data_IF_022157232083
#
_entry.id   IF_022157232083
#
_cell.length_a   1.000
_cell.length_b   1.000
_cell.length_c   1.000
_cell.angle_alpha   90.00
_cell.angle_beta   90.00
_cell.angle_gamma   90.00
#
_symmetry.space_group_name_H-M   'P 1'
#
loop_
_entity.id
_entity.type
_entity.pdbx_description
1 polymer ?
#
# COMPACT_ATOMS: atom_id res chain seq x y z
N UNK A 1 -14.34 -7.00 9.89
CA UNK A 1 -14.74 -6.47 11.26
C UNK A 1 -13.21 -5.83 11.87
N UNK A 2 -13.42 -4.67 12.54
CA UNK A 2 -12.28 -3.69 13.18
C UNK A 2 -12.45 -4.14 14.37
N UNK A 3 -11.53 -4.22 15.40
CA UNK A 3 -11.70 -4.37 16.84
C UNK A 3 -10.48 -3.41 17.33
N UNK A 4 -10.84 -2.41 17.73
CA UNK A 4 -9.86 -1.93 18.70
C UNK A 4 -9.80 -1.91 19.80
N UNK A 5 -8.25 -2.30 20.52
CA UNK A 5 -8.26 -2.53 21.97
C UNK A 5 -7.59 -1.12 22.48
N UNK A 6 -7.70 -1.11 23.86
CA UNK A 6 -7.42 0.17 24.49
C UNK A 6 -6.13 0.50 24.68
N UNK A 7 -5.68 1.46 25.11
CA UNK A 7 -3.86 1.80 25.33
C UNK A 7 -3.60 0.32 26.63
N UNK A 8 -2.43 0.39 26.37
CA UNK A 8 -1.48 -0.43 26.99
C UNK A 8 -2.25 -1.38 27.74
N UNK A 9 -2.65 -2.07 27.18
CA UNK A 9 -3.58 -3.61 26.77
C UNK A 9 -2.20 -4.66 27.35
N UNK A 10 -2.12 -5.74 28.04
CA UNK A 10 -0.45 -6.50 28.24
C UNK A 10 -0.91 -7.28 27.12
N UNK A 11 0.24 -7.94 26.87
CA UNK A 11 0.53 -8.68 25.49
C UNK A 11 -0.19 -10.14 25.98
N UNK A 12 -0.26 -10.66 26.89
CA UNK A 12 -0.69 -12.00 27.56
C UNK A 12 -2.65 -11.66 26.86
N UNK A 13 -3.03 -10.65 27.71
CA UNK A 13 -4.51 -10.69 27.18
C UNK A 13 -4.78 -10.83 25.43
N UNK A 14 -4.09 -9.62 24.78
CA UNK A 14 -4.07 -9.42 23.40
C UNK A 14 -3.68 -10.54 22.75
N UNK A 15 -2.67 -11.69 22.97
CA UNK A 15 -2.35 -12.31 22.47
C UNK A 15 -3.22 -13.87 22.80
N UNK A 16 -4.33 -13.97 23.71
CA UNK A 16 -5.23 -15.11 24.33
C UNK A 16 -6.13 -14.54 23.25
N UNK A 17 -7.14 -12.84 23.15
CA UNK A 17 -7.85 -12.85 22.15
C UNK A 17 -7.46 -13.22 20.47
N UNK A 18 -6.57 -12.70 20.37
CA UNK A 18 -6.19 -12.95 18.87
C UNK A 18 -6.66 -14.97 18.49
N UNK A 19 -5.84 -15.30 19.47
CA UNK A 19 -5.86 -16.86 19.36
C UNK A 19 -7.47 -17.53 19.29
N UNK A 20 -8.34 -17.08 20.54
CA UNK A 20 -9.79 -17.47 20.42
C UNK A 20 -10.32 -16.79 19.41
N UNK A 21 -10.17 -15.56 18.24
CA UNK A 21 -10.59 -15.29 17.27
C UNK A 21 -9.94 -16.29 15.72
N UNK A 22 -8.83 -16.76 16.24
CA UNK A 22 -7.84 -17.36 15.00
C UNK A 22 -8.74 -18.49 14.60
N UNK A 23 -9.21 -19.05 16.20
CA UNK A 23 -10.22 -20.42 16.49
C UNK A 23 -11.18 -20.46 15.75
N UNK A 24 -11.48 -19.65 15.70
CA UNK A 24 -12.93 -19.06 14.47
C UNK A 24 -13.19 -18.95 13.77
N UNK A 25 -12.02 -19.72 12.84
CA UNK A 25 -11.29 -19.75 11.35
C UNK A 25 -11.34 -18.27 10.70
N UNK A 26 -10.88 -16.99 11.88
CA UNK A 26 -11.06 -15.99 10.97
C UNK A 26 -8.90 -15.90 11.22
N UNK A 27 -8.84 -14.96 9.78
CA UNK A 27 -7.32 -14.14 9.49
C UNK A 27 -7.56 -12.99 10.64
N UNK A 28 -6.58 -12.92 11.44
CA UNK A 28 -6.47 -11.22 12.23
C UNK A 28 -5.13 -10.85 11.34
N UNK A 29 -5.14 -9.29 11.24
CA UNK A 29 -4.01 -8.58 10.66
C UNK A 29 -3.91 -7.91 11.67
N UNK A 30 -2.88 -6.99 12.37
CA UNK A 30 -2.67 -6.47 13.40
C UNK A 30 -1.87 -5.24 13.08
N UNK A 31 -2.44 -3.96 13.35
CA UNK A 31 -1.92 -2.79 13.03
C UNK A 31 -1.81 -2.31 14.34
N UNK A 32 -0.26 -1.63 14.76
CA UNK A 32 -0.30 -1.20 15.99
C UNK A 32 0.79 0.20 15.86
N UNK A 33 -0.29 1.31 16.11
CA UNK A 33 0.24 2.45 16.14
C UNK A 33 0.62 2.76 17.95
N UNK A 34 0.81 4.18 17.53
CA UNK A 34 1.50 4.36 19.02
C UNK A 34 0.91 4.98 20.39
N UNK A 35 -0.91 5.12 20.01
CA UNK A 35 -1.92 4.68 21.08
C UNK A 35 -2.91 3.84 20.91
N UNK A 36 -2.92 2.97 19.70
CA UNK A 36 -4.01 1.91 19.63
C UNK A 36 -3.47 0.90 18.88
N UNK A 37 -3.78 -0.24 19.48
CA UNK A 37 -3.62 -1.40 18.51
C UNK A 37 -5.46 -2.01 17.91
N UNK A 38 -5.11 -1.90 16.44
CA UNK A 38 -6.28 -2.15 15.80
C UNK A 38 -6.21 -3.59 15.11
N UNK A 39 -6.96 -4.83 15.52
CA UNK A 39 -7.33 -5.62 15.27
C UNK A 39 -8.14 -5.98 14.02
N UNK A 40 -7.40 -6.36 12.60
CA UNK A 40 -8.39 -6.59 12.09
C UNK A 40 -8.82 -7.88 11.46
N UNK A 41 -10.85 -7.70 11.15
CA UNK A 41 -10.59 -9.33 11.65
C UNK A 41 -11.20 -9.74 9.90
N UNK A 42 -10.85 -10.96 9.11
CA UNK A 42 -10.95 -10.99 7.99
C UNK A 42 -11.11 -12.67 8.25
N UNK A 43 -12.22 -12.66 6.87
CA UNK A 43 -13.27 -13.98 7.12
C UNK A 43 -14.52 -13.54 7.06
N UNK A 44 -15.43 -14.94 7.48
CA UNK A 44 -16.28 -14.76 7.16
C UNK A 44 -17.02 -14.47 8.95
N UNK A 45 -17.51 -13.16 9.25
CA UNK A 45 -17.14 -12.57 10.92
C UNK A 45 -19.00 -12.97 10.44
N UNK A 46 -19.91 -13.27 9.96
CA UNK A 46 -21.62 -13.01 10.32
C UNK A 46 -21.75 -13.41 11.42
N UNK A 47 -20.66 -14.53 12.03
CA UNK A 47 -21.64 -15.51 13.33
C UNK A 47 -20.55 -14.76 14.63
N UNK A 48 -19.83 -14.08 14.23
CA UNK A 48 -18.89 -13.54 15.03
C UNK A 48 -20.09 -12.22 16.48
N UNK A 49 -19.91 -12.73 17.79
CA UNK A 49 -20.40 -11.90 18.37
C UNK A 49 -20.43 -10.43 18.97
N UNK A 50 -20.64 -9.52 18.09
CA UNK A 50 -20.05 -8.11 18.39
C UNK A 50 -20.10 -7.71 20.04
N UNK A 51 -21.22 -8.07 20.35
CA UNK A 51 -21.31 -7.62 21.95
C UNK A 51 -20.26 -8.46 22.88
N UNK A 52 -20.32 -9.43 22.45
CA UNK A 52 -19.46 -10.47 23.35
C UNK A 52 -17.72 -9.49 23.43
N UNK A 53 -17.09 -9.65 21.89
CA UNK A 53 -16.06 -8.70 21.74
C UNK A 53 -16.10 -7.63 22.36
N UNK A 54 -16.78 -6.58 22.04
CA UNK A 54 -17.45 -5.02 23.00
C UNK A 54 -17.12 -5.29 24.60
N UNK A 55 -17.39 -6.41 24.71
CA UNK A 55 -17.85 -6.46 26.39
C UNK A 55 -16.34 -6.81 27.53
N UNK A 56 -15.26 -7.06 26.45
CA UNK A 56 -14.12 -7.33 27.00
C UNK A 56 -13.48 -6.54 27.78
N UNK A 57 -13.27 -6.51 28.70
CA UNK A 57 -12.23 -5.42 29.01
C UNK A 57 -10.75 -4.73 28.66
N UNK A 58 -10.94 -5.25 27.70
CA UNK A 58 -9.36 -5.13 26.89
C UNK A 58 -10.22 -4.22 25.56
N UNK A 59 -11.07 -4.03 24.89
CA UNK A 59 -11.72 -3.68 23.94
C UNK A 59 -11.96 -2.41 24.35
N UNK A 60 -11.98 -1.65 23.16
CA UNK A 60 -12.09 -0.30 23.34
C UNK A 60 -13.46 0.27 22.25
N UNK A 61 -13.70 -0.41 21.07
CA UNK A 61 -14.78 0.05 20.30
C UNK A 61 -14.48 -1.70 19.56
N UNK A 62 -15.56 -2.09 18.69
CA UNK A 62 -15.92 -3.09 17.91
C UNK A 62 -16.92 -2.53 16.48
N UNK A 63 -16.62 -2.71 15.18
CA UNK A 63 -17.24 -2.29 14.29
C UNK A 63 -17.10 -2.97 13.01
N UNK A 64 -18.43 -3.50 12.01
CA UNK A 64 -18.63 -3.71 11.15
C UNK A 64 -18.09 -2.92 9.84
N UNK A 65 -17.28 -3.19 8.81
CA UNK A 65 -16.63 -2.20 7.87
C UNK A 65 -17.39 -3.00 6.32
N UNK A 66 -18.57 -2.18 6.61
CA UNK A 66 -19.31 -2.80 5.05
C UNK A 66 -18.79 -2.43 3.69
N UNK A 67 -17.29 -1.53 3.89
CA UNK A 67 -17.05 -0.51 3.14
C UNK A 67 -15.67 -1.50 2.32
N UNK A 68 -15.85 -1.80 0.22
CA UNK A 68 -15.30 -2.15 -0.28
C UNK A 68 -13.97 -2.36 -0.23
N UNK A 69 -13.51 -2.00 0.58
CA UNK A 69 -12.39 -1.40 0.63
C UNK A 69 -11.80 -1.10 2.31
N UNK A 70 -10.94 -2.87 2.68
CA UNK A 70 -10.38 -2.58 3.80
C UNK A 70 -9.27 -2.26 4.47
N UNK A 71 -8.23 -2.87 3.82
CA UNK A 71 -6.94 -2.53 4.54
C UNK A 71 -6.52 -1.18 4.32
N UNK A 72 -7.04 -0.54 3.10
CA UNK A 72 -6.50 1.02 3.29
C UNK A 72 -7.80 1.70 3.37
N UNK A 73 -7.92 1.18 4.57
CA UNK A 73 -9.45 2.44 5.02
C UNK A 73 -8.76 2.45 6.48
N UNK A 74 -9.23 4.31 6.63
CA UNK A 74 -8.56 4.59 7.91
C UNK A 74 -8.88 4.19 8.79
N UNK A 75 -10.30 3.67 9.29
CA UNK A 75 -10.44 2.69 10.27
C UNK A 75 -9.86 1.59 10.45
N UNK A 76 -8.85 0.92 9.69
CA UNK A 76 -8.35 -0.22 9.99
C UNK A 76 -6.56 0.33 9.96
N UNK A 77 -6.48 1.42 9.71
CA UNK A 77 -5.17 1.83 9.26
C UNK A 77 -5.05 3.31 9.29
N UNK A 78 -5.50 3.71 11.01
CA UNK A 78 -5.20 5.23 10.99
C UNK A 78 -4.44 5.89 10.90
N UNK A 79 -3.05 5.46 10.42
CA UNK A 79 -1.79 6.15 10.89
C UNK A 79 -1.52 6.31 9.01
N UNK A 80 -0.55 7.20 8.82
CA UNK A 80 -0.45 7.63 6.98
C UNK A 80 0.67 6.46 6.80
N UNK A 81 0.53 5.55 5.68
CA UNK A 81 1.44 4.70 5.19
C UNK A 81 2.53 5.73 4.72
N UNK A 82 3.72 5.59 4.99
CA UNK A 82 4.91 6.08 4.07
C UNK A 82 5.29 4.50 3.20
N UNK A 83 5.52 4.79 1.51
CA UNK A 83 6.47 3.89 0.80
C UNK A 83 7.73 4.66 1.03
N UNK A 84 8.79 3.75 1.13
CA UNK A 84 10.21 4.10 0.48
C UNK A 84 10.67 3.55 -0.75
N UNK A 85 11.41 4.51 -1.28
CA UNK A 85 11.94 3.94 -2.74
C UNK A 85 13.26 4.61 -2.86
N UNK A 86 14.27 3.84 -2.74
CA UNK A 86 15.74 4.20 -2.28
C UNK A 86 15.77 5.71 -1.62
N UNK A 87 16.19 6.54 -1.87
CA UNK A 87 15.74 8.05 -0.84
C UNK A 87 14.81 9.09 -0.85
N UNK A 88 13.30 8.39 -1.52
CA UNK A 88 12.26 8.88 -1.98
C UNK A 88 11.75 8.21 -0.92
N UNK A 89 10.77 9.34 -0.20
CA UNK A 89 9.88 8.86 0.69
C UNK A 89 8.18 9.20 -0.41
N UNK A 90 7.31 8.36 -0.01
CA UNK A 90 5.93 8.82 -0.65
C UNK A 90 4.82 8.89 0.05
N UNK A 91 4.24 9.72 0.38
CA UNK A 91 3.10 9.94 1.55
C UNK A 91 3.92 10.51 3.26
N UNK A 92 2.95 10.51 4.07
CA UNK A 92 3.33 10.77 5.16
C UNK A 92 3.24 13.07 4.94
N UNK A 93 2.72 12.92 4.20
CA UNK A 93 3.17 14.62 3.85
C UNK A 93 4.25 14.90 2.94
N UNK A 94 4.96 13.62 2.54
CA UNK A 94 5.73 14.22 1.10
C UNK A 94 5.33 14.32 -0.15
N UNK A 95 5.90 15.47 -0.58
CA UNK A 95 5.31 15.59 -1.80
C UNK A 95 5.92 14.77 -2.96
N UNK A 96 5.68 14.31 -4.19
CA UNK A 96 6.88 13.70 -4.71
C UNK A 96 6.02 13.82 -6.02
N UNK A 97 7.41 14.28 -6.89
CA UNK A 97 7.05 14.95 -8.00
C UNK A 97 7.62 13.36 -9.42
N UNK A 98 7.01 12.29 -9.74
CA UNK A 98 6.51 11.26 -10.29
C UNK A 98 6.46 11.68 -11.90
N UNK A 99 7.50 11.75 -12.91
CA UNK A 99 7.61 12.43 -14.52
C UNK A 99 8.23 11.40 -15.25
N UNK A 100 7.58 11.41 -16.49
CA UNK A 100 8.39 10.89 -17.47
C UNK A 100 7.39 10.71 -18.95
N UNK A 101 7.51 10.24 -19.87
CA UNK A 101 7.15 10.09 -21.00
C UNK A 101 6.11 8.68 -20.82
N UNK A 102 4.65 9.03 -21.52
CA UNK A 102 3.95 8.13 -21.64
C UNK A 102 3.95 6.93 -22.31
N UNK A 103 5.20 6.58 -22.91
CA UNK A 103 5.35 5.63 -23.53
C UNK A 103 6.94 5.15 -24.22
N UNK A 104 7.82 4.24 -23.49
CA UNK A 104 8.99 4.02 -23.99
C UNK A 104 9.11 3.79 -25.22
N UNK A 105 9.78 4.63 -26.28
CA UNK A 105 9.97 4.26 -27.45
C UNK A 105 11.32 4.00 -28.31
N UNK A 106 12.35 4.50 -27.77
CA UNK A 106 13.90 4.05 -27.87
C UNK A 106 14.94 4.61 -26.66
N UNK A 107 15.82 4.01 -26.62
CA UNK A 107 17.05 4.44 -25.57
C UNK A 107 17.48 6.10 -25.40
N UNK A 108 17.56 6.03 -26.93
CA UNK A 108 17.87 8.10 -26.58
C UNK A 108 16.67 8.88 -26.00
N UNK A 109 15.39 8.46 -26.60
CA UNK A 109 14.04 9.57 -25.94
C UNK A 109 13.98 9.06 -24.28
N UNK A 110 14.43 7.84 -23.55
CA UNK A 110 13.89 7.52 -22.27
C UNK A 110 15.41 8.44 -21.64
N UNK A 111 16.14 8.11 -22.47
CA UNK A 111 17.52 8.81 -21.65
C UNK A 111 17.40 10.48 -21.67
N UNK A 112 17.25 11.01 -22.54
CA UNK A 112 16.63 12.69 -22.95
C UNK A 112 15.86 12.54 -22.07
N UNK A 113 14.37 12.11 -22.06
CA UNK A 113 13.58 12.45 -21.06
C UNK A 113 13.91 12.60 -19.74
N UNK A 114 14.27 11.44 -19.33
CA UNK A 114 14.99 11.25 -18.03
C UNK A 114 15.55 12.25 -17.38
N UNK A 115 16.75 12.57 -18.09
CA UNK A 115 17.40 13.21 -17.52
C UNK A 115 16.85 15.15 -17.85
N UNK A 116 15.86 15.59 -18.47
CA UNK A 116 15.00 16.60 -18.50
C UNK A 116 14.31 16.53 -17.62
N UNK A 117 13.66 15.58 -17.22
CA UNK A 117 12.53 15.37 -15.35
C UNK A 117 13.36 15.31 -14.20
N UNK A 118 14.53 14.91 -14.59
CA UNK A 118 15.77 15.29 -13.07
C UNK A 118 15.94 16.85 -13.08
N UNK A 119 16.52 17.06 -14.47
CA UNK A 119 16.98 18.80 -14.15
C UNK A 119 15.51 19.65 -14.12
N UNK A 120 14.30 19.00 -14.18
CA UNK A 120 13.07 19.88 -13.68
C UNK A 120 12.79 19.31 -11.80
N UNK A 121 13.42 18.61 -11.62
CA UNK A 121 12.78 18.04 -9.86
C UNK A 121 12.27 17.37 -9.70
N UNK A 122 11.69 16.44 -10.96
CA UNK A 122 11.70 15.12 -10.79
C UNK A 122 12.31 14.33 -9.59
N UNK A 123 11.27 13.28 -8.48
CA UNK A 123 12.02 12.32 -7.82
C UNK A 123 12.00 11.08 -8.41
N UNK A 124 10.78 10.38 -9.21
CA UNK A 124 11.07 9.20 -10.05
C UNK A 124 10.73 9.72 -11.08
N UNK A 125 11.18 8.65 -11.63
CA UNK A 125 10.84 8.13 -13.52
C UNK A 125 9.94 7.33 -13.74
N UNK A 126 8.81 8.35 -14.64
CA UNK A 126 8.06 7.34 -15.08
C UNK A 126 8.19 6.84 -16.60
N UNK A 127 7.90 5.80 -17.01
CA UNK A 127 7.83 5.07 -18.54
C UNK A 127 6.46 4.54 -18.74
N UNK A 128 5.67 4.20 -19.93
CA UNK A 128 4.80 3.03 -19.81
C UNK A 128 5.72 1.69 -21.07
N UNK A 129 6.24 1.00 -20.72
CA UNK A 129 6.71 -0.16 -21.27
C UNK A 129 5.51 -1.67 -22.42
N UNK A 130 4.24 -1.08 -21.24
CA UNK A 130 3.48 -2.18 -21.91
C UNK A 130 2.22 -1.14 -22.21
N UNK A 131 1.45 -1.40 -23.41
CA UNK A 131 0.53 -0.43 -23.86
C UNK A 131 -0.62 -1.44 -23.76
N UNK A 132 -2.28 -1.79 -22.51
CA UNK A 132 -3.02 -2.27 -23.71
C UNK A 132 -3.77 -1.59 -24.49
N UNK A 133 -3.62 -2.11 -25.80
CA UNK A 133 -5.15 -1.51 -26.75
C UNK A 133 -5.44 -2.24 -27.25
N UNK A 134 -7.10 -1.71 -27.54
CA UNK A 134 -7.89 -2.82 -27.96
C UNK A 134 -7.63 -3.29 -29.45
N UNK A 135 -7.00 -2.11 -30.27
CA UNK A 135 -6.93 -2.57 -31.48
C UNK A 135 -5.12 -3.76 -31.49
N UNK A 136 -5.02 -4.57 -32.50
CA UNK A 136 -4.14 -5.37 -32.54
C UNK A 136 -2.77 -4.60 -33.35
N UNK A 137 -3.15 -3.76 -34.13
CA UNK A 137 -2.76 -3.30 -35.43
C UNK A 137 -1.67 -1.60 -34.23
N UNK A 138 -2.51 -1.58 -33.22
CA UNK A 138 -1.69 -0.22 -32.53
C UNK A 138 -0.51 -0.73 -31.94
N UNK A 139 0.22 0.40 -31.35
CA UNK A 139 1.54 -0.13 -30.84
C UNK A 139 1.57 -0.33 -29.68
N UNK A 140 1.71 -1.58 -29.16
CA UNK A 140 1.84 -1.95 -27.88
C UNK A 140 2.60 -2.00 -26.57
N UNK A 141 3.65 -0.97 -27.13
CA UNK A 141 5.10 -0.73 -26.09
C UNK A 141 6.14 -1.63 -26.28
N UNK A 142 6.78 -1.52 -26.40
CA UNK A 142 8.73 -2.54 -26.16
C UNK A 142 8.47 -3.49 -25.53
N UNK A 143 7.34 -3.57 -24.19
CA UNK A 143 7.08 -4.74 -23.25
C UNK A 143 8.68 -5.28 -22.41
N UNK A 144 9.12 -6.33 -22.75
CA UNK A 144 10.28 -6.55 -21.83
C UNK A 144 11.58 -5.47 -22.47
N UNK A 145 11.93 -4.64 -23.66
CA UNK A 145 12.91 -4.28 -24.22
C UNK A 145 12.35 -2.92 -23.26
N UNK A 146 11.28 -2.72 -23.28
CA UNK A 146 11.47 -0.95 -23.12
C UNK A 146 11.57 -1.04 -21.39
N UNK A 147 11.86 -2.39 -20.71
CA UNK A 147 11.70 -2.37 -19.09
C UNK A 147 13.36 -2.20 -18.81
N UNK A 148 13.98 -2.71 -20.25
CA UNK A 148 15.78 -2.69 -20.35
C UNK A 148 16.10 -1.25 -20.36
N UNK A 149 15.48 -0.76 -21.37
CA UNK A 149 15.54 0.60 -21.57
C UNK A 149 15.43 1.56 -20.41
N UNK A 150 14.55 1.63 -19.77
CA UNK A 150 14.10 2.39 -18.10
C UNK A 150 14.97 1.60 -17.43
N UNK A 151 15.57 0.46 -16.90
CA UNK A 151 16.93 0.39 -15.90
C UNK A 151 18.14 1.25 -17.16
N UNK A 152 18.32 1.57 -18.02
CA UNK A 152 19.44 1.80 -18.70
C UNK A 152 19.22 3.84 -18.18
N UNK A 153 18.23 4.11 -18.01
CA UNK A 153 17.52 5.37 -18.28
C UNK A 153 17.94 6.35 -16.30
N UNK A 154 17.39 4.98 -15.80
CA UNK A 154 17.72 5.12 -14.49
C UNK A 154 19.04 5.11 -13.86
N UNK A 155 19.91 4.49 -14.52
CA UNK A 155 21.60 4.16 -14.19
C UNK A 155 22.33 5.85 -15.03
N UNK A 156 21.68 6.02 -15.98
CA UNK A 156 22.21 6.92 -16.45
C UNK A 156 21.45 8.70 -15.82
N UNK A 157 20.64 8.37 -14.75
CA UNK A 157 20.10 9.79 -13.68
C UNK A 157 19.87 9.29 -12.43
N UNK A 158 20.26 8.05 -12.00
CA UNK A 158 19.91 7.94 -10.46
C UNK A 158 18.35 8.06 -10.19
N UNK A 159 17.33 8.17 -10.95
CA UNK A 159 16.29 8.36 -10.48
C UNK A 159 15.32 6.93 -10.62
N UNK A 160 14.81 6.55 -8.86
CA UNK A 160 14.51 5.39 -9.16
C UNK A 160 13.08 4.99 -10.16
#
# INVERSE_FOLDING_TARGET
MIVVLKHGVEAAKRTQLIDWLKAQGLVIHISEGEYQTVLGLVGDTTNVDMDLIASLGIVDSVKRVSEPFKCCNRKFHPEDTVVEVGDVKIGGGNFVMIAGPCSVESEEQIVAVAQAVKASGANILRGGAFKPRTSRYAFQGLRATGIELLKTARAATGLP
#
